data_IF_872308468009
#
_entry.id   IF_872308468009
#
_cell.length_a   1.000
_cell.length_b   1.000
_cell.length_c   1.000
_cell.angle_alpha   90.00
_cell.angle_beta   90.00
_cell.angle_gamma   90.00
#
_symmetry.space_group_name_H-M   'P 1'
#
loop_
_entity.id
_entity.type
_entity.pdbx_description
1 polymer ?
#
# COMPACT_ATOMS: atom_id res chain seq x y z
N UNK A 1 -9.56 3.11 5.09
CA UNK A 1 -8.52 2.10 6.00
C UNK A 1 -7.20 2.37 5.10
N UNK A 2 -6.27 2.57 5.85
CA UNK A 2 -4.61 3.39 5.25
C UNK A 2 -3.93 2.49 4.50
N UNK A 3 -4.07 2.14 3.23
CA UNK A 3 -3.13 1.02 2.53
C UNK A 3 -1.34 1.11 3.06
N UNK A 4 -0.96 2.26 3.58
CA UNK A 4 0.15 2.08 4.11
C UNK A 4 0.33 1.70 5.50
N UNK A 5 -0.11 1.74 6.56
CA UNK A 5 -0.24 0.71 7.65
C UNK A 5 -0.46 -0.90 7.49
N UNK A 6 -1.38 -1.28 6.36
CA UNK A 6 -1.82 -2.05 6.08
C UNK A 6 -1.15 -3.46 5.55
N UNK A 7 -0.13 -2.53 4.28
CA UNK A 7 0.98 -3.17 4.10
C UNK A 7 2.53 -3.48 4.57
N UNK A 8 2.14 -2.15 5.73
CA UNK A 8 3.66 -2.70 6.52
C UNK A 8 3.31 -4.06 7.76
N UNK A 9 1.56 -3.98 8.21
CA UNK A 9 1.61 -5.20 9.15
C UNK A 9 1.77 -6.30 8.43
N UNK A 10 1.61 -6.56 6.85
CA UNK A 10 1.55 -7.59 6.15
C UNK A 10 2.67 -8.07 6.43
N UNK A 11 3.89 -6.83 6.12
CA UNK A 11 5.15 -7.29 6.23
C UNK A 11 5.69 -7.58 6.85
N UNK A 12 5.57 -7.24 8.39
CA UNK A 12 5.52 -7.25 9.63
C UNK A 12 4.72 -8.81 10.22
N UNK A 13 4.40 -9.27 9.65
CA UNK A 13 3.58 -10.37 10.22
C UNK A 13 2.51 -10.53 11.35
N UNK A 14 2.13 -9.00 11.42
CA UNK A 14 0.89 -8.44 12.56
C UNK A 14 -0.24 -8.60 11.82
N UNK A 15 -0.47 -8.90 10.43
CA UNK A 15 -1.61 -9.08 9.58
C UNK A 15 -1.88 -10.40 8.58
N UNK A 16 -2.10 -11.17 8.39
CA UNK A 16 -2.21 -12.38 7.10
C UNK A 16 -2.17 -12.19 6.19
N UNK A 17 -1.35 -12.80 5.52
CA UNK A 17 -0.75 -12.55 3.95
C UNK A 17 -1.63 -12.72 2.82
N UNK A 18 -1.87 -11.50 2.47
CA UNK A 18 -2.59 -11.14 1.45
C UNK A 18 -2.11 -10.14 0.51
N UNK A 19 -2.72 -10.08 -1.22
CA UNK A 19 -2.71 -9.03 -1.73
C UNK A 19 -3.52 -7.87 -1.28
N UNK A 20 -2.58 -6.83 -1.09
CA UNK A 20 -4.21 -5.62 -0.95
C UNK A 20 -3.37 -4.14 -1.73
N UNK A 21 -4.74 -4.02 -2.70
CA UNK A 21 -4.71 -2.38 -3.20
C UNK A 21 -5.26 -1.40 -2.92
N UNK A 22 -5.02 -0.39 -3.29
CA UNK A 22 -4.89 0.63 -2.07
C UNK A 22 -4.61 1.85 -2.50
N UNK A 23 -4.90 3.42 -2.53
CA UNK A 23 -4.13 4.77 -2.50
C UNK A 23 -3.27 5.21 -1.09
N UNK A 24 -1.96 5.25 -1.61
CA UNK A 24 -1.37 5.75 -0.97
C UNK A 24 -0.99 7.36 -1.23
N UNK A 25 -0.26 8.34 -0.35
CA UNK A 25 0.30 9.50 -0.60
C UNK A 25 1.15 9.42 -1.22
N UNK A 26 1.96 9.78 -2.29
CA UNK A 26 4.10 9.71 -2.78
C UNK A 26 4.77 9.50 -1.20
N UNK A 27 4.44 10.32 -0.60
CA UNK A 27 5.55 10.56 0.81
C UNK A 27 5.22 8.89 2.13
N UNK A 28 3.96 8.60 1.34
CA UNK A 28 3.61 7.22 2.58
C UNK A 28 4.18 6.02 1.67
N UNK A 29 4.38 6.34 -0.32
CA UNK A 29 4.98 5.21 -0.94
C UNK A 29 6.17 5.28 -0.68
N UNK A 30 6.94 6.29 -1.17
CA UNK A 30 8.31 6.51 -0.76
C UNK A 30 8.84 5.69 0.49
N UNK A 31 8.22 5.87 1.94
CA UNK A 31 8.49 5.25 2.99
C UNK A 31 8.16 3.92 3.84
N UNK A 32 7.32 2.44 2.27
CA UNK A 32 7.23 2.05 2.17
C UNK A 32 7.59 0.87 1.65
N UNK A 33 8.96 1.77 0.37
CA UNK A 33 9.92 1.31 -0.36
C UNK A 33 11.13 1.55 0.14
N UNK A 34 11.38 2.66 1.34
CA UNK A 34 12.35 2.90 2.29
C UNK A 34 12.35 1.64 3.56
N UNK A 35 10.96 1.34 4.05
CA UNK A 35 10.88 0.29 4.90
C UNK A 35 11.45 -0.81 4.13
N UNK A 36 11.25 -1.37 3.20
CA UNK A 36 11.75 -2.45 2.45
C UNK A 36 10.11 -3.27 2.15
N UNK A 37 8.94 -2.56 2.48
CA UNK A 37 7.58 -3.00 2.15
C UNK A 37 7.26 -3.34 0.58
N UNK A 38 7.05 -4.29 -0.28
CA UNK A 38 7.17 -4.49 -1.55
C UNK A 38 5.72 -3.79 -1.93
N UNK A 39 6.27 -2.84 -2.78
CA UNK A 39 4.90 -2.01 -3.11
C UNK A 39 5.27 -1.73 -4.62
N UNK A 40 4.05 -1.68 -5.49
CA UNK A 40 3.96 -1.52 -6.98
C UNK A 40 3.68 -0.58 -7.28
N UNK A 41 3.88 0.51 -8.12
CA UNK A 41 2.81 1.19 -9.00
C UNK A 41 1.56 0.50 -9.75
N UNK A 42 0.74 0.68 -9.86
CA UNK A 42 -0.60 -0.05 -10.70
C UNK A 42 -0.07 0.71 -12.09
N UNK A 43 -0.28 -0.63 -13.16
CA UNK A 43 0.26 0.34 -14.68
C UNK A 43 -1.12 1.43 -15.19
N UNK A 44 -2.28 1.85 -14.49
CA UNK A 44 -3.17 2.60 -14.43
C UNK A 44 -3.43 3.26 -12.84
N UNK A 45 -3.41 4.66 -13.36
CA UNK A 45 -4.29 5.39 -12.08
C UNK A 45 -5.71 4.57 -11.28
N UNK A 46 -5.92 4.59 -10.35
CA UNK A 46 -7.28 4.25 -10.44
C UNK A 46 -8.14 5.07 -10.45
N UNK A 47 -8.94 5.10 -11.60
CA UNK A 47 -9.73 6.57 -11.76
C UNK A 47 -10.55 6.43 -10.26
N UNK A 48 -10.52 8.01 -9.80
CA UNK A 48 -11.13 8.01 -8.53
C UNK A 48 -12.72 8.11 -9.16
N UNK A 49 -13.72 6.66 -8.32
CA UNK A 49 -14.93 7.00 -8.52
C UNK A 49 -15.63 6.65 -7.29
N UNK A 50 -15.75 7.78 -6.42
CA UNK A 50 -16.54 8.09 -4.91
C UNK A 50 -18.00 8.92 -5.74
N UNK A 51 -18.51 8.14 -6.03
CA UNK A 51 -20.21 8.77 -5.56
C UNK A 51 -20.84 8.22 -4.11
#
# INVERSE_FOLDING_TARGET
MNFASEARAIHDGDAPDRAIYGEARLDEARKLIEDGVPVAPLPFMPGRKSN
#
